data_IF_729509551247
#
_entry.id   IF_729509551247
#
_cell.length_a   1.000
_cell.length_b   1.000
_cell.length_c   1.000
_cell.angle_alpha   90.00
_cell.angle_beta   90.00
_cell.angle_gamma   90.00
#
_symmetry.space_group_name_H-M   'P 1'
#
loop_
_entity.id
_entity.type
_entity.pdbx_description
1 polymer ?
#
# COMPACT_ATOMS: atom_id res chain seq x y z
N UNK A 1 18.80 23.82 18.61
CA UNK A 1 18.40 22.34 18.04
C UNK A 1 19.06 21.43 18.83
N UNK A 2 18.27 20.90 19.87
CA UNK A 2 18.45 19.57 20.77
C UNK A 2 18.99 18.78 19.93
N UNK A 3 20.16 18.15 19.94
CA UNK A 3 20.70 17.03 19.98
C UNK A 3 19.59 15.53 20.39
N UNK A 4 18.81 14.80 19.73
CA UNK A 4 18.23 14.29 20.31
C UNK A 4 19.08 12.73 20.15
N UNK A 5 19.64 12.82 21.00
CA UNK A 5 20.46 11.70 21.00
C UNK A 5 20.68 10.28 21.39
N UNK A 6 19.04 9.89 21.52
CA UNK A 6 17.98 8.66 20.98
C UNK A 6 17.70 7.96 19.45
N UNK A 7 18.27 8.50 18.56
CA UNK A 7 17.42 8.08 17.70
C UNK A 7 18.71 6.38 17.01
N UNK A 8 18.14 6.03 16.57
CA UNK A 8 19.27 4.72 15.66
C UNK A 8 19.05 5.14 14.08
N UNK A 9 18.06 5.86 14.11
CA UNK A 9 18.38 6.25 12.38
C UNK A 9 18.67 7.86 11.93
N UNK A 10 19.27 8.11 10.69
CA UNK A 10 20.13 9.22 10.47
C UNK A 10 18.69 9.85 9.91
N UNK A 11 18.39 11.30 9.94
CA UNK A 11 17.63 12.20 9.50
C UNK A 11 18.03 12.38 8.05
N UNK A 12 17.67 11.66 7.53
CA UNK A 12 17.77 12.15 5.95
C UNK A 12 16.66 12.07 4.54
N UNK A 13 15.60 11.81 5.34
CA UNK A 13 14.39 11.66 4.16
C UNK A 13 14.09 13.65 4.38
N UNK A 14 13.66 14.17 3.70
CA UNK A 14 12.84 15.71 3.65
C UNK A 14 11.65 15.79 2.98
N UNK A 15 10.54 16.75 3.46
CA UNK A 15 9.36 16.91 2.92
C UNK A 15 9.05 16.73 1.48
N UNK A 16 9.83 16.50 0.76
CA UNK A 16 9.57 15.59 -0.42
C UNK A 16 9.26 14.28 -0.91
N UNK A 17 10.84 13.76 -0.06
CA UNK A 17 10.57 12.83 -0.06
C UNK A 17 10.07 11.57 0.75
N UNK A 18 8.87 12.16 1.72
CA UNK A 18 7.98 11.78 2.66
C UNK A 18 7.02 11.86 1.41
N UNK A 19 6.44 12.85 0.80
CA UNK A 19 5.42 13.11 0.12
C UNK A 19 5.00 12.26 -1.13
N UNK A 20 6.43 11.50 -1.55
CA UNK A 20 6.79 11.05 -3.04
C UNK A 20 6.58 9.11 -2.20
N UNK A 21 7.43 9.26 -0.97
CA UNK A 21 7.28 7.82 -0.76
C UNK A 21 5.67 7.46 -0.42
N UNK A 22 4.85 8.00 0.18
CA UNK A 22 3.65 7.98 0.79
C UNK A 22 2.48 7.89 -0.72
N UNK A 23 2.91 8.86 -1.42
CA UNK A 23 2.18 9.06 -2.93
C UNK A 23 2.51 7.91 -3.54
N UNK A 24 3.60 7.66 -3.86
CA UNK A 24 3.66 6.73 -4.79
C UNK A 24 3.81 5.19 -4.24
N UNK A 25 3.84 5.09 -2.79
CA UNK A 25 3.00 3.90 -2.30
C UNK A 25 1.85 3.63 -2.54
N UNK A 26 0.71 4.65 -2.56
CA UNK A 26 -0.88 4.67 -2.98
C UNK A 26 -0.78 4.54 -4.64
N UNK A 27 -0.06 4.98 -5.82
CA UNK A 27 -0.43 5.28 -7.11
C UNK A 27 0.57 4.25 -7.86
N UNK A 28 -0.10 2.47 -7.31
CA UNK A 28 1.34 1.61 -7.90
C UNK A 28 0.73 1.74 -9.26
N UNK A 29 0.28 -0.11 -9.92
CA UNK A 29 0.23 -0.20 -10.52
C UNK A 29 -0.81 -0.27 -11.34
N UNK A 30 -2.54 -0.49 -10.33
CA UNK A 30 -3.67 -0.48 -10.29
C UNK A 30 -4.38 0.12 -10.87
N UNK A 31 -4.30 1.60 -11.27
CA UNK A 31 -4.89 2.41 -11.95
C UNK A 31 -4.61 1.95 -13.49
N UNK A 32 -3.86 1.39 -14.16
CA UNK A 32 -3.33 0.74 -15.31
C UNK A 32 -4.28 -0.47 -15.45
N UNK A 33 -4.46 -1.23 -14.66
CA UNK A 33 -4.74 -2.85 -14.89
C UNK A 33 -6.38 -3.06 -14.20
N UNK A 34 -6.87 -2.19 -13.35
CA UNK A 34 -8.35 -2.60 -13.08
C UNK A 34 -9.16 -1.15 -13.12
N UNK A 35 -8.42 -0.12 -13.95
CA UNK A 35 -9.37 1.38 -14.24
C UNK A 35 -11.07 0.35 -15.32
N UNK A 36 -10.44 -0.31 -16.18
CA UNK A 36 -12.03 -1.18 -17.17
C UNK A 36 -12.88 -1.82 -16.18
N UNK A 37 -12.16 -2.85 -15.30
CA UNK A 37 -13.16 -3.33 -13.93
C UNK A 37 -13.87 -2.49 -13.47
N UNK A 38 -13.35 -0.93 -12.72
CA UNK A 38 -14.28 -0.08 -11.95
C UNK A 38 -15.45 0.34 -12.90
N UNK A 39 -14.49 1.08 -14.34
CA UNK A 39 -16.02 1.59 -14.76
C UNK A 39 -16.44 0.73 -15.35
N UNK A 40 -16.77 -0.80 -15.64
CA UNK A 40 -17.97 -1.48 -15.67
C UNK A 40 -18.30 -2.28 -14.56
N UNK A 41 -17.83 -1.92 -13.24
CA UNK A 41 -18.93 -1.94 -12.19
C UNK A 41 -19.84 -0.56 -11.72
N UNK A 42 -19.43 0.58 -12.01
CA UNK A 42 -19.56 1.42 -11.51
C UNK A 42 -20.19 2.72 -12.57
N UNK A 43 -19.21 2.86 -13.84
CA UNK A 43 -19.64 3.76 -14.61
C UNK A 43 -18.60 4.53 -14.41
N UNK A 44 -18.16 5.63 -14.90
CA UNK A 44 -17.09 6.43 -15.56
C UNK A 44 -17.08 7.46 -13.89
N UNK A 45 -17.67 8.11 -14.06
CA UNK A 45 -18.72 8.65 -12.98
C UNK A 45 -18.58 8.55 -11.69
N UNK A 46 -19.75 7.02 -11.57
CA UNK A 46 -19.98 6.17 -10.66
C UNK A 46 -18.45 6.06 -9.66
N UNK A 47 -17.49 5.35 -10.74
CA UNK A 47 -16.33 5.01 -10.17
C UNK A 47 -15.80 6.26 -9.12
N UNK A 48 -15.74 7.39 -9.99
CA UNK A 48 -14.84 8.38 -9.32
C UNK A 48 -15.81 9.07 -8.03
N UNK A 49 -16.69 8.75 -8.06
CA UNK A 49 -17.73 9.15 -6.77
C UNK A 49 -17.45 7.59 -5.58
N UNK A 50 -17.23 6.49 -6.40
CA UNK A 50 -16.80 5.84 -5.34
C UNK A 50 -15.51 5.52 -4.78
N UNK A 51 -14.30 6.16 -5.47
CA UNK A 51 -12.90 6.57 -5.36
C UNK A 51 -13.10 7.84 -4.10
N UNK A 52 -13.78 8.83 -4.33
CA UNK A 52 -14.02 9.96 -3.48
C UNK A 52 -14.65 9.33 -1.76
N UNK A 53 -15.64 8.24 -1.72
CA UNK A 53 -16.14 8.06 -1.01
C UNK A 53 -15.27 7.31 -0.26
N UNK A 54 -14.33 6.19 -0.56
CA UNK A 54 -13.85 5.12 -0.24
C UNK A 54 -11.99 5.78 0.38
N UNK A 55 -12.07 6.85 -0.21
CA UNK A 55 -10.78 8.00 -0.29
C UNK A 55 -11.17 8.66 1.08
N UNK A 56 -12.74 8.74 1.32
CA UNK A 56 -13.22 9.39 2.53
C UNK A 56 -12.72 8.51 3.81
N UNK A 57 -13.01 7.19 3.58
CA UNK A 57 -12.49 6.35 4.06
C UNK A 57 -10.96 6.53 5.20
N UNK A 58 -10.32 6.17 3.97
CA UNK A 58 -8.83 6.22 4.09
C UNK A 58 -8.70 7.46 4.56
N UNK A 59 -9.12 8.46 4.18
CA UNK A 59 -8.65 9.74 5.23
C UNK A 59 -8.98 10.16 6.27
N UNK A 60 -10.19 9.39 6.80
CA UNK A 60 -10.34 9.37 8.26
C UNK A 60 -9.50 8.62 9.35
N UNK A 61 -9.30 7.60 8.15
CA UNK A 61 -7.77 6.68 9.32
C UNK A 61 -6.53 7.67 8.97
N UNK A 62 -6.18 7.98 7.93
CA UNK A 62 -5.01 8.73 8.17
C UNK A 62 -5.15 9.92 8.88
N UNK A 63 -5.95 10.58 9.11
CA UNK A 63 -5.95 11.71 9.98
C UNK A 63 -5.63 11.30 11.80
N UNK A 64 -5.69 10.04 11.93
CA UNK A 64 -5.79 8.92 13.14
C UNK A 64 -4.69 9.08 13.43
N UNK A 65 -3.56 8.36 11.71
CA UNK A 65 -2.34 7.64 12.19
C UNK A 65 -1.41 9.18 12.21
N UNK A 66 -2.03 10.67 11.64
CA UNK A 66 -0.95 11.56 11.41
C UNK A 66 -1.32 12.27 12.47
N UNK A 67 -1.79 12.03 13.34
CA UNK A 67 -1.69 12.82 14.79
C UNK A 67 -1.07 11.83 15.71
N UNK A 68 -1.05 10.47 15.61
CA UNK A 68 -0.52 9.40 16.11
C UNK A 68 1.49 9.81 15.89
N UNK A 69 1.53 9.65 14.47
CA UNK A 69 2.61 9.73 14.14
C UNK A 69 3.63 11.05 14.56
N UNK A 70 2.55 12.19 14.44
CA UNK A 70 3.37 13.25 14.83
C UNK A 70 3.77 13.72 16.76
N UNK A 71 2.72 13.06 17.44
CA UNK A 71 2.72 12.50 19.01
C UNK A 71 3.78 11.99 19.34
N UNK A 72 4.18 10.36 18.52
CA UNK A 72 5.09 9.30 18.80
C UNK A 72 5.99 9.10 17.63
N UNK A 73 6.29 10.24 17.31
CA UNK A 73 7.93 9.73 15.85
C UNK A 73 8.90 9.24 16.06
N UNK A 74 8.35 8.24 16.79
CA UNK A 74 9.59 6.45 16.83
C UNK A 74 9.77 5.84 15.45
N UNK A 75 10.35 5.23 14.97
CA UNK A 75 10.30 4.11 14.51
C UNK A 75 9.53 2.40 14.85
N UNK A 76 8.81 2.39 13.93
CA UNK A 76 7.83 1.28 14.03
C UNK A 76 6.64 1.83 14.11
N UNK A 77 5.92 3.22 14.21
CA UNK A 77 4.86 3.53 13.94
C UNK A 77 3.42 2.88 14.79
N UNK A 78 3.09 2.23 13.93
CA UNK A 78 1.67 1.91 14.74
C UNK A 78 1.87 0.81 15.98
N UNK A 79 3.13 0.29 16.20
CA UNK A 79 3.97 -0.92 17.37
C UNK A 79 4.03 -0.06 18.66
N UNK A 80 4.15 1.94 18.40
CA UNK A 80 4.54 2.70 19.39
C UNK A 80 2.74 3.30 19.92
N UNK A 81 1.92 2.83 18.75
CA UNK A 81 0.95 3.82 19.17
C UNK A 81 -0.38 2.62 20.14
N UNK A 82 -0.21 1.02 19.29
CA UNK A 82 -0.62 0.46 20.03
C UNK A 82 0.01 -0.10 21.19
N UNK A 83 0.76 0.19 21.21
CA UNK A 83 2.21 -0.29 22.66
C UNK A 83 1.00 0.63 24.09
N UNK A 84 1.33 2.01 23.74
CA UNK A 84 0.86 3.15 24.46
C UNK A 84 -0.53 3.12 24.66
N UNK A 85 -0.94 2.58 23.61
CA UNK A 85 -2.89 2.57 23.87
C UNK A 85 -3.44 0.98 24.80
N UNK A 86 -2.80 -0.16 24.39
CA UNK A 86 -2.98 -1.48 24.81
C UNK A 86 -1.86 -2.39 25.82
N UNK A 87 -0.90 -2.15 25.54
CA UNK A 87 0.70 -2.54 26.18
C UNK A 87 0.86 -3.52 25.29
N UNK A 88 1.98 -4.82 25.63
CA UNK A 88 2.37 -5.12 24.82
C UNK A 88 1.56 -6.56 24.07
N UNK A 89 1.16 -6.84 24.79
CA UNK A 89 -0.08 -7.82 23.69
C UNK A 89 -0.62 -7.20 22.42
N UNK A 90 -1.49 -5.66 22.89
CA UNK A 90 -1.80 -5.29 21.78
C UNK A 90 -1.15 -4.86 20.65
N UNK A 91 0.12 -4.33 21.37
CA UNK A 91 1.70 -4.15 20.28
C UNK A 91 1.65 -5.28 19.03
N UNK A 92 1.98 -6.00 19.89
CA UNK A 92 2.44 -7.24 19.33
C UNK A 92 1.58 -7.88 17.56
N UNK A 93 -0.07 -7.65 17.77
CA UNK A 93 -1.16 -8.07 17.57
C UNK A 93 -1.19 -7.28 16.01
N UNK A 94 -1.07 -6.03 16.47
CA UNK A 94 -1.24 -4.73 15.78
C UNK A 94 -0.33 -4.50 14.47
N UNK A 95 1.48 -4.94 15.14
CA UNK A 95 2.41 -5.06 14.17
C UNK A 95 2.43 -6.10 13.72
N UNK A 96 2.44 -7.36 14.01
CA UNK A 96 2.20 -8.93 13.33
C UNK A 96 1.27 -8.99 12.42
N UNK A 97 0.20 -8.20 12.20
CA UNK A 97 -0.81 -8.23 11.10
C UNK A 97 -0.33 -7.02 10.19
N UNK A 98 -0.09 -5.80 10.46
CA UNK A 98 1.07 -5.01 9.77
C UNK A 98 2.20 -5.94 8.55
N UNK A 99 3.02 -6.11 9.55
CA UNK A 99 3.83 -7.54 8.74
C UNK A 99 3.43 -8.10 7.98
N UNK A 100 2.57 -8.84 7.82
CA UNK A 100 1.61 -9.67 6.55
C UNK A 100 1.36 -8.97 5.60
N UNK A 101 0.83 -7.69 5.80
CA UNK A 101 0.77 -6.87 5.09
C UNK A 101 1.50 -6.29 3.81
N UNK A 102 2.63 -5.98 4.58
CA UNK A 102 4.26 -5.38 3.67
C UNK A 102 4.52 -6.47 2.80
N UNK A 103 4.82 -8.00 3.82
CA UNK A 103 4.94 -9.00 2.86
C UNK A 103 3.92 -9.45 1.52
N UNK A 104 2.74 -9.25 2.17
CA UNK A 104 1.88 -9.21 0.36
C UNK A 104 2.34 -8.56 -0.42
N UNK A 105 2.21 -7.10 -0.19
CA UNK A 105 2.92 -6.20 -0.97
C UNK A 105 4.40 -6.28 -1.62
N UNK A 106 5.02 -6.52 -1.13
CA UNK A 106 6.28 -6.67 -2.18
C UNK A 106 6.35 -8.23 -2.36
N UNK A 107 5.78 -9.19 -1.89
CA UNK A 107 6.09 -10.66 -2.95
C UNK A 107 4.88 -10.23 -4.44
N UNK A 108 3.33 -9.33 -3.95
CA UNK A 108 2.85 -9.45 -5.17
C UNK A 108 3.69 -8.67 -6.37
N UNK A 109 4.31 -7.41 -5.69
CA UNK A 109 5.07 -6.22 -6.79
C UNK A 109 6.22 -6.72 -7.33
N UNK A 110 7.18 -7.62 -6.85
CA UNK A 110 8.04 -9.01 -7.94
C UNK A 110 7.38 -9.72 -8.63
N UNK A 111 6.04 -9.92 -8.87
CA UNK A 111 5.20 -11.15 -9.65
C UNK A 111 4.44 -10.19 -10.85
N UNK A 112 3.94 -8.94 -10.61
CA UNK A 112 3.23 -8.14 -11.30
C UNK A 112 4.44 -7.32 -12.15
N UNK A 113 5.59 -7.22 -11.68
CA UNK A 113 6.47 -6.42 -12.79
C UNK A 113 7.06 -7.68 -13.43
N UNK A 114 7.65 -9.22 -13.41
CA UNK A 114 7.67 -9.63 -13.96
C UNK A 114 6.52 -9.89 -15.10
N UNK A 115 5.53 -10.15 -14.46
CA UNK A 115 3.76 -10.40 -15.83
C UNK A 115 3.92 -9.06 -16.52
N UNK A 116 4.08 -7.93 -16.16
CA UNK A 116 3.84 -6.89 -17.24
C UNK A 116 4.76 -6.79 -18.45
N UNK A 117 6.45 -7.24 -18.49
CA UNK A 117 7.14 -7.75 -19.57
C UNK A 117 6.76 -8.55 -20.12
N UNK A 118 5.72 -9.09 -20.14
CA UNK A 118 5.51 -10.13 -21.18
C UNK A 118 4.35 -9.13 -22.51
N UNK A 119 4.29 -8.17 -21.70
CA UNK A 119 3.66 -6.62 -22.64
C UNK A 119 4.83 -5.36 -23.03
N UNK A 120 5.75 -5.81 -22.92
CA UNK A 120 6.96 -5.00 -23.07
C UNK A 120 7.52 -5.89 -24.26
N UNK A 121 8.01 -7.17 -24.03
CA UNK A 121 9.07 -7.95 -25.08
C UNK A 121 8.36 -8.76 -25.09
N UNK A 122 7.72 -9.25 -26.63
CA UNK A 122 7.01 -9.98 -27.52
C UNK A 122 8.11 -11.44 -27.49
N UNK A 123 7.25 -12.46 -27.02
CA UNK A 123 7.91 -14.28 -26.95
C UNK A 123 8.96 -13.92 -25.37
N UNK A 124 8.63 -12.84 -24.21
CA UNK A 124 9.23 -12.67 -23.34
C UNK A 124 9.01 -14.60 -22.32
N UNK A 125 7.60 -14.94 -22.54
CA UNK A 125 7.52 -16.18 -21.41
C UNK A 125 8.41 -17.34 -22.21
N UNK A 126 9.47 -17.94 -21.69
CA UNK A 126 10.38 -18.71 -21.89
C UNK A 126 11.01 -19.55 -20.97
N UNK A 127 11.45 -20.87 -21.26
CA UNK A 127 12.00 -22.00 -20.25
C UNK A 127 10.62 -22.48 -19.46
N UNK A 128 9.54 -22.99 -19.76
CA UNK A 128 8.39 -23.84 -19.02
C UNK A 128 9.15 -24.53 -17.95
N UNK A 129 8.06 -24.31 -16.75
CA UNK A 129 9.00 -24.96 -15.39
C UNK A 129 7.97 -25.92 -14.77
N UNK A 130 6.49 -25.12 -14.28
CA UNK A 130 5.40 -26.30 -13.87
C UNK A 130 4.58 -25.26 -14.02
N UNK A 131 3.65 -25.87 -13.46
CA UNK A 131 1.73 -25.05 -13.52
C UNK A 131 1.72 -25.62 -11.93
N UNK A 132 1.59 -24.34 -11.51
CA UNK A 132 0.46 -24.09 -10.22
C UNK A 132 -0.82 -23.51 -10.03
N UNK A 133 -1.64 -24.16 -9.70
CA UNK A 133 -2.85 -23.53 -9.96
C UNK A 133 -3.46 -22.67 -10.69
N UNK A 134 -3.20 -23.70 -12.06
CA UNK A 134 -3.72 -23.20 -13.41
C UNK A 134 -2.63 -22.05 -13.83
N UNK A 135 -1.84 -21.58 -13.12
CA UNK A 135 -0.72 -20.85 -13.66
C UNK A 135 0.50 -21.54 -14.25
N UNK A 136 0.72 -21.02 -15.70
CA UNK A 136 2.18 -21.68 -16.32
C UNK A 136 3.44 -20.72 -15.76
N UNK A 137 4.40 -21.70 -14.77
CA UNK A 137 5.83 -20.69 -14.45
C UNK A 137 6.59 -20.74 -15.45
N UNK A 138 6.96 -19.99 -15.77
CA UNK A 138 8.84 -19.96 -17.09
C UNK A 138 9.82 -19.88 -16.02
N UNK A 139 10.96 -19.89 -16.40
CA UNK A 139 11.84 -19.52 -16.11
C UNK A 139 12.55 -18.01 -16.33
N UNK A 140 12.07 -17.51 -17.64
CA UNK A 140 12.42 -16.34 -17.86
C UNK A 140 11.49 -15.46 -16.95
N UNK A 141 10.55 -15.62 -17.01
CA UNK A 141 9.29 -15.05 -15.90
C UNK A 141 10.32 -14.85 -14.21
N UNK A 142 10.42 -16.07 -13.76
CA UNK A 142 11.00 -16.09 -12.84
C UNK A 142 12.39 -15.44 -12.02
N UNK A 143 12.78 -15.76 -13.28
CA UNK A 143 14.60 -15.00 -13.43
C UNK A 143 14.06 -13.49 -13.28
N UNK A 144 13.48 -12.76 -14.16
CA UNK A 144 13.14 -11.25 -14.09
C UNK A 144 12.50 -10.61 -13.06
N UNK A 145 11.88 -11.25 -12.37
CA UNK A 145 10.94 -10.83 -10.98
C UNK A 145 12.34 -11.05 -9.64
N UNK A 146 13.41 -12.29 -9.98
CA UNK A 146 14.27 -12.49 -8.67
C UNK A 146 15.30 -11.47 -9.08
N UNK A 147 15.46 -11.29 -10.44
CA UNK A 147 16.70 -10.12 -10.92
C UNK A 147 16.15 -8.24 -10.09
N UNK A 148 14.92 -8.45 -10.66
CA UNK A 148 14.39 -6.90 -10.29
C UNK A 148 14.20 -6.90 -8.14
N UNK A 149 13.91 -7.73 -7.81
CA UNK A 149 13.61 -7.95 -6.20
C UNK A 149 15.26 -8.04 -5.57
N UNK A 150 16.32 -8.59 -6.46
CA UNK A 150 17.51 -8.04 -6.04
C UNK A 150 18.19 -7.05 -5.81
N UNK A 151 17.79 -6.01 -7.43
CA UNK A 151 17.83 -4.95 -7.32
C UNK A 151 17.68 -4.14 -6.47
N UNK A 152 16.12 -3.87 -6.29
CA UNK A 152 14.99 -3.24 -5.23
C UNK A 152 15.69 -3.32 -3.37
N UNK A 153 15.86 -4.79 -3.72
CA UNK A 153 16.89 -4.78 -1.86
C UNK A 153 18.10 -4.49 -1.83
N UNK A 154 19.19 -4.36 -2.96
CA UNK A 154 20.26 -4.00 -3.01
C UNK A 154 20.17 -2.29 -2.86
N UNK A 155 19.26 -1.56 -3.54
CA UNK A 155 19.50 -0.14 -2.92
C UNK A 155 18.80 0.36 -1.83
N UNK A 156 17.89 -0.76 -1.54
CA UNK A 156 17.63 -0.27 0.22
C UNK A 156 18.65 -0.74 1.02
N UNK A 157 19.72 -2.15 0.98
CA UNK A 157 20.65 -2.54 1.40
C UNK A 157 21.64 -1.02 1.72
N UNK A 158 22.05 -0.13 0.90
CA UNK A 158 22.77 0.64 0.78
C UNK A 158 22.40 2.23 0.86
N UNK A 159 21.19 2.00 1.41
CA UNK A 159 21.25 3.50 2.07
C UNK A 159 19.31 4.19 2.01
N UNK A 160 18.95 4.36 2.76
CA UNK A 160 17.73 5.04 2.45
C UNK A 160 17.88 6.19 1.71
N UNK A 161 18.34 6.97 1.99
CA UNK A 161 18.35 8.21 0.77
C UNK A 161 18.43 7.77 -0.49
N UNK A 162 19.24 6.59 -0.71
CA UNK A 162 19.02 6.32 -2.32
C UNK A 162 18.00 6.31 -2.48
N UNK A 163 17.33 5.02 -1.87
CA UNK A 163 16.17 4.89 -2.41
C UNK A 163 15.01 5.62 -2.31
N UNK A 164 14.97 6.82 -1.26
CA UNK A 164 13.88 7.96 -1.53
C UNK A 164 14.27 8.92 -2.70
N UNK A 165 15.40 9.03 -3.35
CA UNK A 165 16.19 9.70 -4.80
C UNK A 165 15.40 8.77 -5.85
N UNK A 166 15.76 7.63 -5.66
CA UNK A 166 14.54 6.93 -6.79
C UNK A 166 13.68 6.82 -6.70
N UNK A 167 12.70 6.88 -5.31
CA UNK A 167 11.19 6.76 -5.25
C UNK A 167 10.73 8.20 -5.86
N UNK A 168 11.56 9.38 -5.68
CA UNK A 168 10.94 10.53 -6.31
C UNK A 168 11.25 10.61 -7.67
N UNK A 169 12.24 10.18 -8.31
CA UNK A 169 12.23 10.29 -9.96
C UNK A 169 11.03 9.47 -10.24
N UNK A 170 10.74 8.04 -9.89
CA UNK A 170 10.12 7.09 -10.47
C UNK A 170 8.18 7.73 -9.95
N UNK A 171 8.20 8.28 -8.73
CA UNK A 171 6.83 8.63 -8.58
C UNK A 171 6.48 10.23 -9.60
N UNK A 172 7.10 11.10 -9.77
CA UNK A 172 7.56 11.55 -11.01
C UNK A 172 6.80 11.33 -11.96
N UNK A 173 7.98 10.31 -12.45
CA UNK A 173 7.45 9.63 -13.89
C UNK A 173 5.82 9.30 -14.00
N UNK A 174 5.19 8.45 -13.32
CA UNK A 174 4.19 7.88 -13.13
C UNK A 174 2.83 8.61 -13.07
N UNK A 175 3.01 9.14 -11.89
CA UNK A 175 2.28 10.98 -11.95
C UNK A 175 2.12 11.64 -13.08
N UNK A 176 3.29 12.08 -13.84
CA UNK A 176 3.65 12.47 -15.23
C UNK A 176 3.07 11.81 -16.08
N UNK A 177 2.93 10.35 -16.10
CA UNK A 177 1.95 9.15 -17.30
C UNK A 177 0.85 9.61 -17.28
N UNK A 178 0.08 9.75 -15.97
CA UNK A 178 -1.52 9.63 -15.69
C UNK A 178 -1.64 10.89 -15.24
N UNK A 179 -0.81 11.99 -15.47
CA UNK A 179 -1.49 13.89 -15.50
C UNK A 179 -1.41 13.86 -17.40
N UNK A 180 -0.18 13.03 -18.25
CA UNK A 180 -0.67 13.32 -19.74
C UNK A 180 -1.58 12.47 -20.24
N UNK A 181 -2.43 11.51 -19.64
CA UNK A 181 -3.83 10.97 -19.86
C UNK A 181 -4.67 11.89 -19.88
N UNK A 182 -4.75 12.59 -18.54
CA UNK A 182 -5.95 13.78 -18.20
C UNK A 182 -5.75 14.88 -18.91
N UNK A 183 -4.17 15.05 -19.30
CA UNK A 183 -4.14 16.35 -20.14
C UNK A 183 -4.57 16.00 -21.79
N UNK A 184 -4.20 14.31 -22.42
CA UNK A 184 -4.79 13.95 -23.86
C UNK A 184 -6.21 14.12 -23.87
N UNK A 185 -7.04 13.67 -22.94
CA UNK A 185 -8.30 13.44 -22.47
C UNK A 185 -9.03 14.61 -22.55
N UNK A 186 -8.46 15.58 -21.82
CA UNK A 186 -8.98 16.90 -21.38
C UNK A 186 -9.09 17.71 -23.53
N UNK A 187 -8.11 17.49 -24.32
CA UNK A 187 -8.28 17.78 -25.50
C UNK A 187 -8.86 17.39 -26.69
N UNK A 188 -8.92 15.88 -26.69
CA UNK A 188 -9.47 15.00 -27.90
C UNK A 188 -10.25 14.07 -27.29
N UNK A 189 -11.35 14.29 -25.98
CA UNK A 189 -12.27 13.54 -25.62
C UNK A 189 -13.19 14.17 -26.02
N UNK A 190 -14.48 13.48 -25.67
CA UNK A 190 -15.64 14.07 -25.88
C UNK A 190 -16.93 13.72 -24.60
N UNK A 191 -17.82 14.45 -24.72
CA UNK A 191 -19.15 14.41 -23.75
C UNK A 191 -19.87 13.22 -24.41
N UNK A 192 -20.27 12.18 -25.82
CA UNK A 192 -20.46 11.78 -26.30
C UNK A 192 -20.19 10.37 -25.76
N UNK A 193 -18.91 9.75 -25.30
CA UNK A 193 -18.31 9.37 -24.96
C UNK A 193 -18.87 8.62 -23.52
N UNK A 194 -19.17 9.39 -22.70
CA UNK A 194 -19.57 9.53 -21.23
C UNK A 194 -20.73 8.74 -21.31
N UNK A 195 -22.25 9.29 -22.64
CA UNK A 195 -23.18 8.70 -22.57
C UNK A 195 -23.34 7.43 -22.04
N UNK A 196 -24.50 7.42 -21.55
CA UNK A 196 -24.73 5.72 -21.39
C UNK A 196 -23.76 4.90 -20.67
N UNK A 197 -22.14 5.59 -20.09
CA UNK A 197 -21.44 5.02 -19.15
C UNK A 197 -21.21 5.98 -17.66
N UNK A 198 -22.03 6.73 -17.79
CA UNK A 198 -21.47 7.55 -16.37
C UNK A 198 -21.77 6.89 -15.10
N UNK A 199 -23.07 6.27 -15.44
CA UNK A 199 -23.22 5.18 -14.05
C UNK A 199 -23.56 3.49 -14.46
N UNK A 200 -24.09 3.14 -13.78
CA UNK A 200 -24.13 1.68 -13.59
C UNK A 200 -25.41 1.22 -13.00
N UNK A 201 -26.28 0.71 -13.67
CA UNK A 201 -27.72 0.45 -13.06
C UNK A 201 -28.99 0.71 -13.89
N UNK A 202 -29.79 -0.01 -14.07
CA UNK A 202 -31.35 0.46 -14.29
C UNK A 202 -32.08 1.33 -13.65
N UNK A 203 -31.23 1.31 -12.38
CA UNK A 203 -32.57 2.31 -11.46
C UNK A 203 -31.71 3.29 -10.54
N UNK A 204 -31.94 4.00 -9.79
CA UNK A 204 -31.19 4.59 -8.77
C UNK A 204 -30.36 3.94 -7.45
N UNK A 205 -31.43 2.35 -7.21
CA UNK A 205 -30.88 1.35 -5.84
C UNK A 205 -29.85 0.61 -6.69
N UNK A 206 -30.45 0.33 -7.88
CA UNK A 206 -28.53 -0.66 -8.75
C UNK A 206 -27.23 0.74 -8.51
N UNK A 207 -27.20 1.83 -9.19
CA UNK A 207 -26.81 2.50 -9.48
C UNK A 207 -25.84 3.15 -7.75
N UNK A 208 -26.51 3.31 -6.72
CA UNK A 208 -26.22 3.61 -5.41
C UNK A 208 -25.46 2.41 -5.56
N UNK A 209 -25.65 0.74 -5.06
CA UNK A 209 -24.99 -0.44 -4.99
C UNK A 209 -23.93 -0.49 -5.75
N UNK A 210 -23.93 0.14 -6.83
CA UNK A 210 -22.71 -0.32 -7.81
C UNK A 210 -21.58 0.96 -7.09
N UNK A 211 -21.74 2.30 -7.22
CA UNK A 211 -20.52 2.47 -6.77
C UNK A 211 -19.94 2.42 -4.92
N UNK A 212 -21.24 1.93 -4.05
CA UNK A 212 -20.54 1.49 -2.87
C UNK A 212 -20.24 -0.10 -3.19
N UNK A 213 -20.23 -0.63 -4.12
CA UNK A 213 -19.57 -1.93 -4.60
C UNK A 213 -17.78 -1.11 -4.92
N UNK A 214 -17.75 -0.19 -5.84
CA UNK A 214 -16.53 0.41 -6.10
C UNK A 214 -15.74 1.15 -4.68
N UNK A 215 -16.79 1.95 -3.93
CA UNK A 215 -16.08 2.64 -2.87
C UNK A 215 -15.74 1.49 -1.94
N UNK A 216 -16.14 0.32 -1.69
CA UNK A 216 -15.43 -0.76 -0.67
C UNK A 216 -14.21 -1.47 -1.45
N UNK A 217 -13.90 -1.07 -2.63
CA UNK A 217 -12.86 -1.70 -3.03
C UNK A 217 -11.69 -0.75 -3.12
N UNK A 218 -12.09 0.34 -3.42
CA UNK A 218 -11.23 1.35 -2.91
C UNK A 218 -9.63 1.61 -1.99
N UNK A 219 -10.30 1.34 -1.05
CA UNK A 219 -8.90 1.16 0.43
C UNK A 219 -8.01 0.26 0.13
N UNK A 220 -8.21 -0.49 -0.90
CA UNK A 220 -7.07 -1.12 -0.90
C UNK A 220 -5.61 -0.79 -1.73
N UNK A 221 -6.43 0.25 -2.49
CA UNK A 221 -5.73 0.94 -3.44
C UNK A 221 -5.30 1.88 -3.18
N UNK A 222 -5.12 2.57 -2.03
CA UNK A 222 -4.80 3.55 -0.89
C UNK A 222 -4.49 3.27 0.11
N UNK A 223 -3.67 1.92 0.40
CA UNK A 223 -2.70 1.85 1.27
C UNK A 223 -1.22 2.20 0.46
N UNK A 224 -0.64 2.27 1.85
CA UNK A 224 0.94 3.06 1.75
C UNK A 224 1.08 4.06 2.30
N UNK A 225 0.10 5.09 2.78
CA UNK A 225 0.32 6.17 3.98
C UNK A 225 1.22 5.77 4.80
N UNK A 226 0.65 4.52 5.00
CA UNK A 226 0.82 3.69 6.64
C UNK A 226 2.30 3.67 6.67
N UNK A 227 3.49 3.63 5.37
CA UNK A 227 4.72 3.58 5.32
C UNK A 227 5.58 4.48 6.45
N UNK A 228 5.03 5.87 6.01
CA UNK A 228 5.28 6.81 6.51
C UNK A 228 5.46 6.72 8.67
N UNK A 229 4.68 6.16 8.99
CA UNK A 229 4.84 6.23 10.86
C UNK A 229 6.09 5.43 10.79
N UNK A 230 6.61 4.35 10.11
CA UNK A 230 7.51 3.21 9.79
C UNK A 230 8.79 3.88 10.28
N UNK A 231 9.06 4.94 8.94
CA UNK A 231 10.29 5.87 8.82
C UNK A 231 10.83 7.18 9.71
N UNK A 232 9.47 6.83 10.34
CA UNK A 232 9.35 8.65 11.38
C UNK A 232 10.74 9.03 11.93
N UNK A 233 11.38 7.97 12.32
CA UNK A 233 12.95 8.52 12.99
C UNK A 233 13.98 9.54 11.84
N UNK A 234 13.50 8.88 10.86
CA UNK A 234 14.40 9.27 9.58
C UNK A 234 14.17 10.62 8.99
N UNK A 235 12.75 11.21 9.42
CA UNK A 235 12.30 12.24 8.78
C UNK A 235 13.12 13.61 9.25
N UNK A 236 13.41 14.59 8.47
CA UNK A 236 13.55 15.37 8.60
C UNK A 236 13.23 17.21 8.06
N UNK A 237 12.41 16.94 9.35
CA UNK A 237 10.90 18.10 9.09
C UNK A 237 9.94 18.28 10.58
N UNK A 238 9.69 19.52 10.58
CA UNK A 238 8.68 20.06 11.67
C UNK A 238 7.54 18.91 11.59
N UNK A 239 7.31 18.51 12.91
CA UNK A 239 6.35 17.15 12.98
C UNK A 239 4.59 17.80 12.52
N UNK A 240 4.88 18.83 12.52
CA UNK A 240 3.08 19.43 12.48
C UNK A 240 3.15 19.46 10.61
N UNK A 241 4.12 19.70 10.28
CA UNK A 241 4.30 19.75 8.93
C UNK A 241 3.93 18.34 8.05
N UNK A 242 5.04 17.58 8.97
CA UNK A 242 4.94 15.86 8.67
C UNK A 242 3.28 15.10 8.80
N UNK A 243 2.24 15.45 9.55
CA UNK A 243 1.03 15.50 9.40
C UNK A 243 0.24 15.90 8.76
N UNK A 244 0.51 17.27 8.37
CA UNK A 244 -0.33 17.47 6.83
C UNK A 244 0.14 16.96 5.54
N UNK A 245 1.73 16.33 5.42
CA UNK A 245 2.39 16.16 4.25
C UNK A 245 1.66 14.39 4.12
N UNK A 246 1.11 13.80 5.17
CA UNK A 246 0.72 12.65 5.22
C UNK A 246 -0.86 12.70 4.83
N UNK A 247 -1.62 13.69 5.32
CA UNK A 247 -2.82 13.47 4.44
C UNK A 247 -3.02 14.04 3.27
N UNK A 248 -2.01 15.42 2.67
CA UNK A 248 -1.76 15.91 1.24
C UNK A 248 -2.01 14.22 0.66
N UNK A 249 -1.15 13.21 0.98
CA UNK A 249 -0.43 12.57 0.07
C UNK A 249 -1.97 11.79 -0.42
N UNK A 250 -2.47 11.02 0.94
CA UNK A 250 -4.42 11.12 0.91
C UNK A 250 -4.80 11.16 -0.84
N UNK A 251 -4.63 12.75 -0.01
CA UNK A 251 -5.66 13.30 -0.95
C UNK A 251 -5.54 13.53 -2.65
N UNK A 252 -4.01 13.54 -2.48
CA UNK A 252 -3.96 13.71 -3.92
C UNK A 252 -3.70 11.92 -4.89
N UNK A 253 -3.74 11.08 -4.39
CA UNK A 253 -4.06 9.91 -4.07
C UNK A 253 -5.55 9.49 -5.02
N UNK A 254 -6.46 9.84 -4.20
CA UNK A 254 -7.77 10.12 -3.82
C UNK A 254 -8.06 10.70 -5.20
N UNK A 255 -7.47 12.34 -5.57
CA UNK A 255 -8.11 12.68 -6.73
C UNK A 255 -7.41 12.30 -8.09
N UNK A 256 -6.31 11.43 -7.82
CA UNK A 256 -5.46 10.88 -8.64
C UNK A 256 -6.59 9.87 -9.38
N UNK A 257 -6.97 8.69 -8.77
CA UNK A 257 -7.57 8.11 -9.51
C UNK A 257 -9.01 8.39 -9.62
N UNK A 258 -9.69 9.19 -8.91
CA UNK A 258 -11.08 10.16 -9.88
C UNK A 258 -10.36 10.53 -10.77
N UNK A 259 -9.35 11.00 -11.28
CA UNK A 259 -9.29 12.20 -12.74
C UNK A 259 -8.85 10.88 -13.79
N UNK A 260 -8.60 9.84 -13.46
CA UNK A 260 -7.89 8.77 -14.58
C UNK A 260 -8.99 8.23 -14.98
N UNK A 261 -10.05 7.75 -14.23
CA UNK A 261 -10.89 6.83 -14.41
C UNK A 261 -12.47 7.57 -15.38
N UNK A 262 -12.83 9.30 -14.66
CA UNK A 262 -13.28 9.89 -15.30
C UNK A 262 -12.41 10.43 -17.43
N UNK A 263 -10.99 10.84 -17.06
CA UNK A 263 -10.25 10.45 -18.20
C UNK A 263 -10.10 9.39 -19.41
N UNK A 264 -10.66 8.58 -18.53
CA UNK A 264 -10.46 6.82 -19.13
C UNK A 264 -12.35 7.14 -19.97
N UNK A 265 -13.16 7.36 -19.25
CA UNK A 265 -14.23 7.36 -20.07
C UNK A 265 -15.04 8.71 -21.19
N UNK A 266 -13.90 9.76 -20.57
CA UNK A 266 -14.33 11.21 -21.40
C UNK A 266 -13.56 10.48 -23.03
N UNK A 267 -12.53 9.60 -22.92
CA UNK A 267 -11.84 9.22 -24.50
C UNK A 267 -12.45 7.89 -24.84
N UNK A 268 -12.80 7.11 -24.22
CA UNK A 268 -13.35 5.92 -25.04
C UNK A 268 -14.48 5.61 -24.45
N UNK A 269 -15.44 5.21 -25.50
CA UNK A 269 -17.57 4.86 -25.13
C UNK A 269 -17.23 3.24 -24.92
N UNK A 270 -18.27 2.93 -24.26
CA UNK A 270 -18.31 1.61 -23.87
C UNK A 270 -18.05 0.51 -24.40
N UNK A 271 -18.37 0.57 -25.71
CA UNK A 271 -17.77 -0.77 -26.52
C UNK A 271 -16.49 -0.63 -26.58
N UNK A 272 -15.92 0.09 -26.70
CA UNK A 272 -14.22 0.46 -26.63
C UNK A 272 -13.53 -0.26 -25.61
N UNK A 273 -14.32 0.96 -24.38
CA UNK A 273 -13.99 -0.38 -23.05
C UNK A 273 -14.07 -1.80 -23.22
N UNK A 274 -15.39 -2.38 -23.52
CA UNK A 274 -15.81 -3.58 -23.52
C UNK A 274 -14.27 -4.70 -25.00
N UNK A 275 -13.99 -3.78 -25.29
CA UNK A 275 -13.16 -4.79 -26.44
C UNK A 275 -11.85 -4.27 -26.03
N UNK A 276 -11.34 -3.73 -25.31
CA UNK A 276 -10.16 -3.34 -24.98
C UNK A 276 -9.76 -4.53 -23.71
N UNK A 277 -10.72 -4.33 -22.89
CA UNK A 277 -10.92 -5.61 -21.63
C UNK A 277 -10.44 -7.10 -21.94
N UNK A 278 -11.17 -7.49 -23.54
CA UNK A 278 -11.54 -8.73 -23.93
C UNK A 278 -9.95 -8.77 -24.87
N UNK A 279 -9.31 -7.87 -25.41
CA UNK A 279 -8.17 -7.83 -26.21
C UNK A 279 -6.68 -7.88 -25.24
N UNK A 280 -6.75 -7.02 -24.88
CA UNK A 280 -5.55 -6.21 -23.84
C UNK A 280 -5.63 -6.47 -22.58
N UNK A 281 -6.79 -6.05 -21.64
CA UNK A 281 -6.79 -5.84 -20.64
C UNK A 281 -6.68 -4.81 -19.88
N UNK A 282 -5.83 -3.87 -20.53
CA UNK A 282 -5.40 -2.76 -20.23
C UNK A 282 -5.79 -1.51 -20.62
N UNK A 283 -6.82 -1.21 -20.42
CA UNK A 283 -8.25 -0.24 -20.51
C UNK A 283 -7.52 1.28 -21.12
N UNK A 284 -6.67 1.64 -19.99
CA UNK A 284 -5.67 2.67 -19.40
C UNK A 284 -4.61 2.93 -20.06
N UNK A 285 -3.94 1.82 -20.90
CA UNK A 285 -3.00 1.99 -21.84
C UNK A 285 -3.57 2.36 -23.37
N UNK A 286 -4.61 1.61 -23.55
CA UNK A 286 -5.83 1.90 -24.66
C UNK A 286 -6.37 3.63 -24.96
N UNK A 287 -6.67 3.87 -24.06
CA UNK A 287 -7.48 5.04 -23.70
C UNK A 287 -5.87 6.16 -24.14
N UNK A 288 -4.46 6.07 -23.72
CA UNK A 288 -3.67 6.99 -23.36
C UNK A 288 -3.54 7.40 -25.12
N UNK A 289 -3.42 5.97 -25.80
CA UNK A 289 -3.15 5.57 -27.40
C UNK A 289 -4.31 6.09 -27.90
N UNK A 290 -5.84 6.08 -27.44
CA UNK A 290 -6.48 7.10 -28.12
C UNK A 290 -6.25 8.45 -28.27
N UNK A 291 -6.65 8.98 -26.56
CA UNK A 291 -6.31 10.09 -26.96
C UNK A 291 -4.91 10.68 -27.36
N UNK A 292 -3.86 10.71 -27.73
CA UNK A 292 -2.74 10.87 -28.79
C UNK A 292 -3.08 10.41 -30.16
N UNK A 293 -3.62 9.85 -30.59
CA UNK A 293 -3.99 9.25 -31.35
C UNK A 293 -2.29 8.68 -32.09
N UNK A 294 -1.84 7.88 -31.02
CA UNK A 294 -0.41 6.77 -31.72
C UNK A 294 0.17 5.88 -30.59
N UNK A 295 -0.52 4.72 -31.13
CA UNK A 295 0.16 3.32 -30.21
C UNK A 295 1.48 2.95 -29.74
N UNK A 296 2.24 4.46 -29.96
CA UNK A 296 3.86 4.46 -29.20
C UNK A 296 3.29 4.70 -27.10
N UNK A 297 2.24 5.44 -27.49
CA UNK A 297 1.83 6.27 -26.02
C UNK A 297 1.47 4.66 -24.81
N UNK A 298 0.85 4.00 -25.91
CA UNK A 298 0.80 2.65 -24.79
C UNK A 298 1.44 2.34 -24.05
N UNK A 299 3.04 2.32 -25.06
CA UNK A 299 4.67 1.83 -24.15
C UNK A 299 5.02 2.75 -23.15
N UNK A 300 4.22 3.93 -23.39
CA UNK A 300 5.01 5.16 -22.26
C UNK A 300 4.39 5.08 -21.25
N UNK A 301 2.64 4.16 -21.30
CA UNK A 301 2.31 4.22 -20.05
C UNK A 301 2.46 3.37 -19.17
N UNK A 302 2.84 2.10 -20.13
CA UNK A 302 3.29 0.58 -19.53
C UNK A 302 4.77 0.94 -18.72
N UNK A 303 6.03 1.65 -19.72
CA UNK A 303 6.74 2.17 -18.24
C UNK A 303 6.51 3.40 -17.58
N UNK A 304 5.82 3.51 -17.49
CA UNK A 304 4.78 4.44 -16.57
C UNK A 304 4.71 3.57 -15.41
N UNK A 305 3.68 2.96 -15.86
CA UNK A 305 3.02 1.89 -14.91
C UNK A 305 4.34 1.17 -14.20
N UNK A 306 5.21 0.63 -14.85
CA UNK A 306 6.69 -0.05 -14.10
C UNK A 306 7.23 0.44 -12.81
N UNK A 307 7.27 1.72 -13.60
CA UNK A 307 7.61 3.18 -11.94
C UNK A 307 7.16 2.84 -10.88
N UNK A 308 5.43 2.69 -11.59
CA UNK A 308 4.68 2.72 -10.38
C UNK A 308 4.45 1.31 -9.29
N UNK A 309 4.93 -0.06 -9.92
CA UNK A 309 5.27 -1.45 -9.34
C UNK A 309 6.72 -0.89 -8.44
N UNK A 310 7.60 -0.63 -9.18
CA UNK A 310 9.10 -0.39 -8.04
C UNK A 310 8.77 0.48 -7.09
N UNK A 311 7.86 2.07 -7.13
CA UNK A 311 7.80 3.17 -6.14
C UNK A 311 7.19 2.24 -4.70
N UNK A 312 5.81 1.57 -5.15
CA UNK A 312 4.95 0.51 -4.08
C UNK A 312 6.14 -0.08 -3.67
N UNK A 313 6.63 -0.91 -4.00
CA UNK A 313 7.40 -2.32 -3.80
C UNK A 313 8.75 -1.65 -2.73
N UNK A 314 9.61 -0.30 -3.51
CA UNK A 314 10.32 -0.01 -2.82
C UNK A 314 9.79 0.81 -0.99
N UNK A 315 8.31 1.38 -1.27
CA UNK A 315 8.05 1.90 -0.28
C UNK A 315 7.67 1.19 1.11
N UNK A 316 7.17 -0.22 0.60
CA UNK A 316 6.83 -1.42 1.61
C UNK A 316 8.09 -1.92 1.85
N UNK A 317 9.01 -1.92 1.16
CA UNK A 317 10.70 -3.03 1.94
C UNK A 317 10.58 -1.08 3.08
N UNK A 318 10.97 0.11 2.92
CA UNK A 318 11.07 1.22 3.64
C UNK A 318 10.52 0.49 5.01
N UNK A 319 8.81 -0.15 4.96
CA UNK A 319 7.98 0.29 5.74
C UNK A 319 8.34 -1.03 6.35
N UNK A 320 8.25 -2.02 6.18
CA UNK A 320 8.21 -2.93 6.28
C UNK A 320 9.45 -3.75 6.87
N UNK A 321 10.57 -3.26 6.31
CA UNK A 321 12.00 -3.40 7.18
C UNK A 321 11.83 -2.54 8.57
N UNK A 322 11.27 -1.47 8.87
CA UNK A 322 11.41 -0.44 10.40
C UNK A 322 10.55 -1.27 10.83
N UNK A 323 9.52 -1.97 10.10
CA UNK A 323 8.25 -2.38 11.80
C UNK A 323 9.05 -3.54 12.16
N UNK A 324 9.67 -4.86 11.57
CA UNK A 324 10.32 -5.54 11.82
C UNK A 324 11.47 -5.25 12.81
N UNK A 325 12.33 -4.30 12.38
CA UNK A 325 13.58 -3.95 13.14
C UNK A 325 13.01 -3.75 14.58
N UNK A 326 12.12 -2.42 14.41
CA UNK A 326 11.39 -2.10 15.61
C UNK A 326 10.86 -3.25 16.84
N UNK A 327 9.89 -3.86 15.97
CA UNK A 327 9.53 -5.24 16.77
C UNK A 327 10.92 -6.30 17.18
N UNK A 328 11.60 -6.44 16.82
CA UNK A 328 12.96 -6.80 17.33
C UNK A 328 13.66 -5.89 18.26
N UNK A 329 13.65 -4.79 18.13
CA UNK A 329 13.99 -3.79 19.38
C UNK A 329 13.80 -4.35 20.95
N UNK A 330 12.21 -3.72 20.17
CA UNK A 330 11.37 -4.70 21.44
C UNK A 330 11.29 -6.02 21.99
N UNK A 331 12.22 -6.62 21.80
CA UNK A 331 12.55 -7.74 21.92
C UNK A 331 11.09 -8.64 21.69
N UNK A 332 10.28 -8.44 20.88
CA UNK A 332 9.29 -9.31 20.08
C UNK A 332 9.60 -10.63 19.04
N UNK A 333 10.84 -9.98 18.66
CA UNK A 333 11.26 -10.83 17.24
C UNK A 333 12.78 -11.07 17.67
N UNK A 334 13.42 -12.27 17.24
CA UNK A 334 15.01 -12.58 17.20
C UNK A 334 15.76 -11.13 16.97
N UNK A 335 16.61 -11.09 18.17
CA UNK A 335 17.64 -9.75 18.19
C UNK A 335 18.26 -9.18 16.61
N UNK A 336 18.23 -10.43 15.49
CA UNK A 336 19.23 -10.70 14.66
C UNK A 336 18.81 -9.42 13.76
N UNK A 337 17.05 -9.00 14.00
CA UNK A 337 16.49 -8.49 13.09
C UNK A 337 16.39 -6.83 13.51
N UNK A 338 16.93 -6.57 14.50
CA UNK A 338 17.28 -5.17 15.18
C UNK A 338 18.86 -4.91 14.49
N UNK A 339 19.87 -5.58 13.98
CA UNK A 339 20.96 -4.94 13.66
C UNK A 339 21.15 -4.25 12.60
N UNK A 340 21.47 -3.08 12.54
CA UNK A 340 21.95 -2.05 11.46
C UNK A 340 22.94 -2.36 10.80
N UNK A 341 23.48 -1.96 9.21
CA UNK A 341 24.53 -1.45 8.85
C UNK A 341 25.59 -1.05 9.53
N UNK A 342 27.21 -1.05 9.53
CA UNK A 342 27.97 -0.07 9.81
C UNK A 342 28.19 0.56 9.40
N UNK A 343 28.50 1.08 7.82
CA UNK A 343 28.39 1.88 7.11
C UNK A 343 26.93 2.62 6.38
N UNK A 344 25.96 2.05 6.42
CA UNK A 344 24.75 2.90 5.78
C UNK A 344 23.29 3.05 6.33
N UNK A 345 23.47 2.45 7.87
CA UNK A 345 22.70 2.45 8.69
C UNK A 345 21.31 2.46 8.76
N UNK A 346 21.27 1.25 7.91
CA UNK A 346 20.17 0.32 7.60
C UNK A 346 19.72 -0.88 8.45
N UNK A 347 18.55 -1.39 9.00
CA UNK A 347 18.65 -2.52 9.16
C UNK A 347 18.45 -3.86 8.09
N UNK A 348 19.16 -3.84 7.51
CA UNK A 348 19.95 -5.11 6.69
C UNK A 348 19.46 -6.45 6.44
N UNK A 349 18.93 -6.89 7.80
CA UNK A 349 18.59 -8.45 7.92
C UNK A 349 17.41 -8.24 7.42
N UNK A 350 16.31 -7.12 8.02
CA UNK A 350 15.06 -6.92 7.67
C UNK A 350 14.56 -6.79 6.50
N UNK A 351 15.61 -6.01 5.92
CA UNK A 351 15.39 -5.89 4.14
C UNK A 351 15.83 -6.84 3.34
N UNK A 352 16.88 -8.02 4.13
CA UNK A 352 17.23 -8.80 3.72
C UNK A 352 16.09 -10.00 3.57
N UNK A 353 15.44 -9.96 4.89
CA UNK A 353 14.89 -11.48 5.11
C UNK A 353 13.20 -10.53 4.36
N UNK A 354 12.55 -9.51 4.01
CA UNK A 354 11.60 -9.15 3.60
C UNK A 354 11.76 -8.91 1.27
N UNK A 355 13.13 -8.81 1.03
CA UNK A 355 14.20 -9.42 -0.56
C UNK A 355 14.28 -10.82 -0.26
N UNK A 356 13.87 -11.61 0.38
CA UNK A 356 14.09 -13.52 0.24
C UNK A 356 12.85 -13.58 0.12
N UNK A 357 11.75 -13.20 0.53
CA UNK A 357 10.66 -13.29 0.00
C UNK A 357 9.96 -13.14 -0.58
N UNK A 358 10.08 -11.84 -1.41
CA UNK A 358 10.40 -11.60 -2.73
C UNK A 358 10.31 -11.98 -3.72
N UNK A 359 11.65 -12.69 -3.07
CA UNK A 359 12.25 -13.69 -4.73
C UNK A 359 11.91 -14.87 -4.48
N UNK A 360 11.59 -15.03 -3.58
CA UNK A 360 10.72 -16.75 -3.28
C UNK A 360 9.34 -16.65 -4.31
N UNK A 361 8.56 -15.54 -3.77
CA UNK A 361 7.28 -15.80 -4.01
C UNK A 361 7.08 -16.06 -5.73
N UNK A 362 7.78 -15.50 -6.55
CA UNK A 362 7.53 -15.70 -7.88
C UNK A 362 7.33 -17.63 -8.59
N UNK A 363 7.82 -17.99 -7.59
CA UNK A 363 7.88 -19.93 -7.60
C UNK A 363 6.82 -20.13 -7.12
N UNK A 364 5.88 -19.58 -6.44
CA UNK A 364 4.48 -19.95 -6.48
C UNK A 364 3.47 -20.12 -7.42
N UNK A 365 3.88 -18.96 -8.69
CA UNK A 365 2.72 -18.87 -9.41
C UNK A 365 1.80 -17.37 -8.78
N UNK A 366 0.97 -16.66 -9.76
CA UNK A 366 0.62 -15.80 -10.16
C UNK A 366 -0.64 -15.99 -8.95
N UNK A 367 -1.61 -17.01 -9.26
CA UNK A 367 -2.63 -17.44 -8.38
C UNK A 367 -2.68 -17.46 -6.63
N UNK A 368 -1.35 -17.80 -6.10
CA UNK A 368 -1.22 -17.91 -5.00
C UNK A 368 -0.90 -16.59 -4.24
N UNK A 369 -0.15 -15.67 -5.24
CA UNK A 369 0.10 -14.66 -4.76
C UNK A 369 -1.59 -13.24 -4.57
N UNK A 370 -2.59 -13.66 -5.54
CA UNK A 370 -3.73 -13.17 -4.92
C UNK A 370 -4.07 -13.10 -3.94
N UNK A 371 -3.96 -15.03 -3.20
CA UNK A 371 -4.58 -14.83 -2.04
C UNK A 371 -3.61 -14.90 -0.36
N UNK A 372 -1.93 -14.36 -0.85
CA UNK A 372 -1.48 -13.60 0.13
C UNK A 372 -1.66 -11.94 0.08
N UNK A 373 -2.12 -11.78 -0.89
CA UNK A 373 -2.90 -10.09 -1.20
C UNK A 373 -3.85 -10.17 -0.34
N UNK A 374 -5.12 -11.16 -0.03
CA UNK A 374 -6.12 -10.57 0.24
C UNK A 374 -5.95 -11.01 1.81
N UNK A 375 -5.21 -11.94 1.74
CA UNK A 375 -5.03 -11.99 3.76
C UNK A 375 -4.08 -11.38 4.07
N UNK A 376 -3.44 -10.51 3.19
CA UNK A 376 -2.82 -9.21 3.53
C UNK A 376 -3.45 -7.94 3.43
N UNK A 377 -4.51 -7.80 2.66
CA UNK A 377 -5.17 -6.43 2.97
C UNK A 377 -6.28 -7.05 4.24
N UNK A 378 -6.86 -7.75 4.56
CA UNK A 378 -7.46 -8.39 6.00
C UNK A 378 -6.12 -7.45 7.10
N UNK A 379 -5.65 -8.59 7.14
CA UNK A 379 -4.56 -7.85 8.38
C UNK A 379 -3.90 -6.22 8.41
N UNK A 380 -3.83 -5.71 7.41
CA UNK A 380 -3.89 -4.07 7.25
C UNK A 380 -5.45 -3.44 7.65
N UNK A 381 -6.26 -4.20 7.33
CA UNK A 381 -7.39 -3.08 8.08
C UNK A 381 -7.93 -3.40 9.44
N UNK A 382 -7.04 -4.80 9.51
CA UNK A 382 -6.84 -5.20 11.38
C UNK A 382 -6.41 -3.93 11.85
N UNK A 383 -4.97 -3.84 11.08
CA UNK A 383 -3.58 -2.34 11.95
C UNK A 383 -4.34 -1.24 11.92
N UNK A 384 -5.13 -1.11 10.80
CA UNK A 384 -5.83 0.29 10.55
C UNK A 384 -7.19 0.35 12.39
N UNK A 385 -7.87 -0.48 12.10
CA UNK A 385 -9.05 -0.49 12.87
C UNK A 385 -8.22 -0.07 14.68
N UNK A 386 -7.10 -0.83 14.36
CA UNK A 386 -6.76 -0.78 15.98
C UNK A 386 -5.49 0.55 16.79
N UNK A 387 -4.92 0.94 15.59
CA UNK A 387 -4.61 2.17 15.11
C UNK A 387 -5.78 3.27 15.11
N UNK A 388 -6.72 3.38 15.06
CA UNK A 388 -8.14 4.41 15.14
C UNK A 388 -8.58 4.29 16.54
N UNK A 389 -8.58 2.52 17.12
CA UNK A 389 -8.75 2.31 18.66
C UNK A 389 -7.58 2.70 19.60
N UNK A 390 -6.38 2.91 19.07
CA UNK A 390 -5.30 3.44 19.82
C UNK A 390 -5.13 5.01 20.05
N UNK A 391 -5.44 5.63 18.92
CA UNK A 391 -6.15 6.99 19.15
C UNK A 391 -7.22 7.41 19.75
N UNK A 392 -8.69 7.30 19.60
CA UNK A 392 -9.62 7.04 20.80
C UNK A 392 -9.40 6.84 22.23
N UNK A 393 -8.00 5.78 22.41
CA UNK A 393 -7.83 5.55 23.65
C UNK A 393 -6.97 6.81 24.18
N UNK A 394 -5.75 6.72 23.80
CA UNK A 394 -4.91 7.71 23.71
C UNK A 394 -5.39 9.28 24.42
N UNK A 395 -6.58 9.75 23.74
CA UNK A 395 -6.77 11.08 23.53
C UNK A 395 -8.05 10.79 25.23
N UNK A 396 -8.07 9.56 25.28
CA UNK A 396 -8.74 9.54 27.20
C UNK A 396 -7.81 9.17 28.01
N UNK A 397 -7.21 9.05 27.66
CA UNK A 397 -5.98 7.88 28.79
C UNK A 397 -4.62 9.20 28.99
N UNK A 398 -3.92 9.62 28.12
CA UNK A 398 -3.61 10.58 27.80
C UNK A 398 -3.60 11.77 27.84
N UNK A 399 -4.64 12.88 28.11
CA UNK A 399 -5.11 14.19 27.14
C UNK A 399 -3.71 15.03 27.17
N UNK A 400 -3.09 14.68 28.28
CA UNK A 400 -1.72 15.70 28.35
C UNK A 400 -0.85 15.55 26.88
N UNK A 401 -0.82 14.78 26.68
CA UNK A 401 0.13 13.96 25.24
C UNK A 401 0.55 15.49 24.39
N UNK A 402 1.43 15.88 24.20
CA UNK A 402 1.57 16.73 22.80
C UNK A 402 1.22 16.18 21.63
N UNK A 403 0.87 16.71 20.55
CA UNK A 403 0.05 16.57 19.47
C UNK A 403 0.70 17.75 18.50
N UNK A 404 1.33 17.52 17.75
CA UNK A 404 2.03 18.79 16.90
C UNK A 404 0.80 19.33 15.86
N UNK A 405 0.33 17.81 15.40
CA UNK A 405 -0.72 17.95 14.39
C UNK A 405 -1.99 17.01 15.15
N UNK A 406 -3.18 17.89 15.17
CA UNK A 406 -3.89 17.95 16.18
C UNK A 406 -5.36 17.48 15.59
N UNK A 407 -5.78 16.66 15.28
CA UNK A 407 -7.67 16.54 14.73
C UNK A 407 -8.21 16.97 15.61
N UNK A 408 -9.18 18.19 15.01
CA UNK A 408 -10.03 19.15 16.18
C UNK A 408 -10.87 18.57 16.11
N UNK A 409 -12.18 17.38 15.47
CA UNK A 409 -12.95 16.76 16.35
C UNK A 409 -12.57 15.27 16.21
N UNK A 410 -11.41 14.97 17.30
CA UNK A 410 -10.89 13.93 17.64
C UNK A 410 -11.72 12.35 17.68
N UNK A 411 -13.05 12.84 18.80
CA UNK A 411 -13.53 12.02 18.71
C UNK A 411 -14.48 11.14 17.75
N UNK A 412 -15.33 12.11 16.96
CA UNK A 412 -16.05 12.64 16.04
C UNK A 412 -15.51 11.26 15.15
N UNK A 413 -14.50 11.86 14.46
CA UNK A 413 -13.04 11.54 13.48
C UNK A 413 -12.90 10.05 13.77
N UNK A 414 -12.02 9.80 15.03
CA UNK A 414 -11.83 8.20 15.30
C UNK A 414 -12.56 7.04 15.69
N UNK A 415 -14.44 7.64 15.93
CA UNK A 415 -15.53 7.02 15.90
C UNK A 415 -15.38 6.41 14.62
N UNK A 416 -15.77 7.32 13.75
CA UNK A 416 -15.41 7.08 12.17
C UNK A 416 -14.45 6.69 11.77
N UNK A 417 -13.46 6.57 11.37
CA UNK A 417 -12.34 6.05 11.21
C UNK A 417 -11.93 4.46 11.84
N UNK A 418 -12.70 4.07 13.32
CA UNK A 418 -12.77 3.03 13.66
C UNK A 418 -13.77 1.72 13.02
N UNK A 419 -15.04 2.58 12.59
CA UNK A 419 -16.01 2.24 12.02
C UNK A 419 -15.91 1.71 10.43
N UNK A 420 -15.09 2.24 9.94
CA UNK A 420 -15.27 2.74 8.61
C UNK A 420 -14.21 1.40 8.06
N UNK A 421 -12.97 1.31 9.39
CA UNK A 421 -12.01 0.23 9.07
C UNK A 421 -12.21 -1.23 9.65
N UNK A 422 -12.99 -0.92 10.40
CA UNK A 422 -13.70 -2.49 10.89
C UNK A 422 -14.46 -2.44 10.39
N UNK A 423 -15.68 -2.03 9.49
CA UNK A 423 -16.09 -2.57 8.47
C UNK A 423 -15.99 -2.82 7.48
N UNK A 424 -14.59 -2.29 7.25
CA UNK A 424 -13.45 -2.90 5.64
C UNK A 424 -13.06 -4.74 6.25
N UNK A 425 -12.61 -4.45 7.44
CA UNK A 425 -12.23 -6.04 7.77
C UNK A 425 -13.36 -6.94 8.29
N UNK A 426 -14.46 -6.59 8.40
CA UNK A 426 -15.73 -7.37 8.26
C UNK A 426 -15.94 -7.77 6.97
N UNK A 427 -15.81 -7.32 6.04
CA UNK A 427 -16.31 -7.38 4.31
C UNK A 427 -15.22 -8.86 3.89
N UNK A 428 -14.15 -8.51 4.87
CA UNK A 428 -13.02 -9.81 4.71
C UNK A 428 -13.37 -10.96 5.10
N UNK A 429 -14.72 -11.24 6.57
CA UNK A 429 -14.78 -12.25 7.35
C UNK A 429 -16.04 -12.63 6.98
N UNK A 430 -17.17 -11.73 6.56
CA UNK A 430 -18.34 -12.15 5.95
C UNK A 430 -18.46 -13.25 4.91
N UNK A 431 -18.93 -14.28 4.93
CA UNK A 431 -19.39 -14.92 3.36
C UNK A 431 -20.13 -14.63 2.57
N UNK A 432 -20.39 -14.46 1.67
CA UNK A 432 -20.94 -13.83 0.27
C UNK A 432 -20.34 -12.41 0.00
N UNK A 433 -19.87 -11.64 0.36
CA UNK A 433 -19.24 -10.37 0.24
C UNK A 433 -17.82 -10.96 -1.27
N UNK A 434 -18.08 -9.57 -1.97
CA UNK A 434 -16.96 -9.76 -2.81
C UNK A 434 -15.73 -9.71 -2.49
N UNK A 435 -15.65 -9.55 -0.97
CA UNK A 435 -14.06 -9.64 -0.53
C UNK A 435 -14.03 -10.20 0.62
N UNK A 436 -14.88 -11.64 0.62
CA UNK A 436 -14.87 -12.30 1.97
C UNK A 436 -13.39 -13.56 1.03
N UNK A 437 -12.69 -13.77 2.27
CA UNK A 437 -11.65 -14.71 2.59
C UNK A 437 -12.10 -16.19 1.80
N UNK A 438 -11.49 -16.73 0.88
CA UNK A 438 -11.33 -18.19 0.73
C UNK A 438 -11.11 -19.24 1.73
N UNK A 439 -11.22 -20.21 1.44
CA UNK A 439 -10.01 -21.37 2.87
C UNK A 439 -8.79 -21.14 2.15
N UNK A 440 -8.55 -21.15 1.32
CA UNK A 440 -7.08 -20.90 0.61
C UNK A 440 -6.39 -19.80 1.79
N UNK A 441 -7.19 -18.71 1.64
CA UNK A 441 -6.38 -17.07 1.95
C UNK A 441 -6.91 -16.94 3.85
N UNK A 442 -7.96 -17.68 4.11
CA UNK A 442 -7.76 -18.46 5.97
C UNK A 442 -6.61 -19.45 6.14
N UNK A 443 -6.23 -19.91 5.44
CA UNK A 443 -4.83 -21.19 6.50
C UNK A 443 -4.15 -19.75 5.68
N UNK A 444 -3.67 -18.90 4.61
CA UNK A 444 -2.45 -17.70 4.84
C UNK A 444 -2.74 -17.45 6.70
N UNK A 445 -4.11 -16.43 6.52
CA UNK A 445 -3.97 -15.71 7.41
C UNK A 445 -4.03 -16.87 9.74
N UNK A 446 -4.70 -18.16 9.40
CA UNK A 446 -4.18 -18.61 10.19
C UNK A 446 -2.58 -19.06 10.50
N UNK A 447 -2.33 -20.01 9.30
CA UNK A 447 -0.96 -19.76 9.70
C UNK A 447 0.38 -19.27 9.94
N UNK A 448 -0.37 -17.58 9.59
CA UNK A 448 0.55 -16.65 10.12
C UNK A 448 0.23 -16.19 11.27
N UNK A 449 -1.28 -16.37 11.90
CA UNK A 449 -1.55 -16.72 13.33
C UNK A 449 -0.93 -17.11 13.87
N UNK A 450 -0.77 -18.61 13.95
CA UNK A 450 -0.24 -19.64 14.57
C UNK A 450 1.58 -19.43 14.69
N UNK A 451 2.24 -18.95 13.84
CA UNK A 451 3.55 -18.36 13.48
C UNK A 451 3.89 -17.37 14.47
N UNK A 452 2.99 -16.29 14.51
CA UNK A 452 3.27 -15.50 15.75
C UNK A 452 2.89 -15.71 16.85
N UNK A 453 2.04 -16.50 16.99
CA UNK A 453 1.99 -17.24 18.58
C UNK A 453 3.34 -17.57 19.04
N UNK A 454 3.68 -18.89 18.39
CA UNK A 454 5.20 -19.62 18.86
C UNK A 454 6.00 -18.46 19.04
N UNK A 455 5.99 -17.30 17.99
CA UNK A 455 7.32 -16.30 18.15
C UNK A 455 7.07 -16.20 19.61
N UNK A 456 5.91 -15.16 20.14
CA UNK A 456 5.39 -14.63 21.21
C UNK A 456 5.87 -15.46 22.00
N UNK A 457 5.28 -16.59 22.33
CA UNK A 457 5.58 -17.62 22.72
C UNK A 457 6.96 -18.02 23.70
N UNK A 458 7.72 -17.57 22.48
CA UNK A 458 9.22 -18.09 22.71
C UNK A 458 9.72 -16.99 23.10
N UNK A 459 9.72 -15.40 22.53
CA UNK A 459 9.85 -14.51 23.02
C UNK A 459 9.77 -13.83 24.81
N UNK A 460 8.64 -14.18 25.26
CA UNK A 460 8.19 -14.42 26.50
C UNK A 460 9.18 -14.97 27.21
N UNK A 461 8.95 -16.28 27.08
CA UNK A 461 10.21 -17.65 27.39
C UNK A 461 11.18 -16.91 27.55
N UNK A 462 11.73 -16.43 26.18
CA UNK A 462 13.36 -15.84 26.47
C UNK A 462 13.84 -14.73 27.02
N UNK A 463 12.76 -13.58 27.04
CA UNK A 463 13.18 -12.04 27.77
C UNK A 463 11.98 -11.83 28.94
N UNK A 464 11.15 -12.70 29.69
CA UNK A 464 10.43 -12.68 30.70
C UNK A 464 10.15 -11.40 30.75
N UNK A 465 10.52 -10.59 31.88
CA UNK A 465 9.61 -9.51 32.16
C UNK A 465 10.41 -8.50 31.56
N UNK A 466 11.20 -8.67 29.94
CA UNK A 466 11.87 -8.08 29.31
C UNK A 466 11.11 -8.17 27.77
N UNK A 467 10.24 -8.51 28.05
CA UNK A 467 9.33 -8.85 26.83
C UNK A 467 8.60 -7.49 26.59
N UNK A 468 8.75 -6.79 25.05
CA UNK A 468 8.47 -5.30 25.45
C UNK A 468 9.48 -4.15 25.96
N UNK A 469 10.63 -4.57 26.26
CA UNK A 469 11.12 -3.27 27.74
C UNK A 469 11.84 -2.44 26.21
N UNK A 470 11.69 -1.89 25.41
CA UNK A 470 12.69 -1.64 24.88
C UNK A 470 11.96 -0.12 24.45
N UNK A 471 10.72 0.38 24.75
CA UNK A 471 9.76 1.04 24.13
C UNK A 471 9.51 1.79 25.82
N UNK A 472 10.60 2.74 25.84
CA UNK A 472 10.64 4.25 26.80
C UNK A 472 9.59 5.41 26.22
N UNK A 473 8.60 5.66 26.52
CA UNK A 473 8.03 6.60 26.16
C UNK A 473 8.00 7.86 27.15
N UNK A 474 8.75 7.66 28.30
CA UNK A 474 9.13 8.97 29.33
C UNK A 474 9.81 10.21 28.51
#
# INVERSE_FOLDING_TARGET
MANNTNSDFDKVLRTRDVLMIAFGAMIGWGWVVSSGQWIQAGGALGTAIGFLIGGLMIYLVGLTYAELTTAMPKCGGEQNFSYAAFGPAGSYVCTWALVLSYIGVVCFEACSFATIMQYVVPGFLQGYLYTVAGFDVYLSWVAVAILAAALIVYIQYIGTKKAAKLQNILTCIIAGVGLLLVAGSAVTGEMSNLSGQEFVGDNNGDIISNILKVAIMTPFFLFGFDVIPQAAEEINMPLKRLGHMMIASIGMAVVFYAMIVVAIGYVMNPEQIASSMADTGMVTADAIAIAFSNEAMTKVLIIGGLCGIVTTWNSFLIGGSRVIFSMSKARMLPKTFSKLHSEYNTPWVSILFLGILSMIAPLFGRVMLVWIVDAANFACCLAYCMVALSFLRLRKTKPQMARPFCVKSGKLIGTLAVLMSGFMALMYVIPGTNCSLTWQEWIIVGGWGVIGLLLAIRAKRLYKHNFCSGMNFD
#
